data_IF_249475811077
#
_entry.id   IF_249475811077
#
_cell.length_a   1.000
_cell.length_b   1.000
_cell.length_c   1.000
_cell.angle_alpha   90.00
_cell.angle_beta   90.00
_cell.angle_gamma   90.00
#
_symmetry.space_group_name_H-M   'P 1'
#
loop_
_entity.id
_entity.type
_entity.pdbx_description
1 polymer ?
#
# COMPACT_ATOMS: atom_id res chain seq x y z
N UNK A 1 -30.71 -1.74 -9.62
CA UNK A 1 -29.42 -1.14 -9.78
C UNK A 1 -28.39 -2.18 -9.59
N UNK A 2 -28.59 -2.93 -8.69
CA UNK A 2 -27.68 -4.39 -8.57
C UNK A 2 -27.41 -5.11 -9.18
N UNK A 3 -28.42 -5.79 -10.66
CA UNK A 3 -28.07 -6.41 -11.44
C UNK A 3 -26.66 -5.66 -12.34
N UNK A 4 -26.61 -4.90 -12.86
CA UNK A 4 -25.54 -3.99 -14.05
C UNK A 4 -24.68 -3.63 -12.77
N UNK A 5 -24.14 -3.86 -11.90
CA UNK A 5 -23.32 -3.65 -10.97
C UNK A 5 -22.76 -5.08 -10.53
N UNK A 6 -23.27 -5.91 -10.42
CA UNK A 6 -22.97 -7.36 -10.58
C UNK A 6 -22.10 -8.03 -11.48
N UNK A 7 -22.88 -7.57 -12.85
CA UNK A 7 -22.55 -7.63 -14.15
C UNK A 7 -20.99 -7.15 -14.16
N UNK A 8 -20.44 -5.84 -14.09
CA UNK A 8 -19.95 -4.99 -14.18
C UNK A 8 -18.89 -5.68 -13.28
N UNK A 9 -19.08 -6.32 -11.86
CA UNK A 9 -17.94 -6.66 -11.42
C UNK A 9 -17.47 -8.08 -11.76
N UNK A 10 -18.52 -9.21 -12.19
CA UNK A 10 -17.75 -9.94 -12.56
C UNK A 10 -17.18 -10.11 -14.33
N UNK A 11 -17.61 -9.41 -14.92
CA UNK A 11 -16.81 -9.11 -16.22
C UNK A 11 -15.82 -7.80 -16.44
N UNK A 12 -15.28 -7.20 -15.39
CA UNK A 12 -14.34 -6.23 -15.48
C UNK A 12 -13.46 -6.14 -14.26
N UNK A 13 -13.24 -7.54 -13.77
CA UNK A 13 -12.63 -7.74 -12.74
C UNK A 13 -10.99 -7.30 -13.13
N UNK A 14 -10.10 -6.12 -12.62
CA UNK A 14 -8.96 -5.49 -13.05
C UNK A 14 -9.12 -4.84 -14.41
N UNK A 15 -10.15 -4.20 -14.51
CA UNK A 15 -10.24 -3.37 -15.65
C UNK A 15 -10.66 -1.74 -15.03
N UNK A 16 -9.76 -0.75 -15.45
CA UNK A 16 -9.75 0.48 -14.43
C UNK A 16 -10.63 1.52 -15.09
N UNK A 17 -11.28 1.18 -16.05
CA UNK A 17 -12.11 2.01 -16.72
C UNK A 17 -13.60 1.88 -16.07
N UNK A 18 -13.75 0.47 -15.41
CA UNK A 18 -14.99 0.40 -14.92
C UNK A 18 -15.33 1.61 -12.89
N UNK A 19 -14.12 2.06 -12.74
CA UNK A 19 -14.25 2.51 -11.46
C UNK A 19 -15.32 4.18 -11.59
N UNK A 20 -15.69 4.73 -12.66
CA UNK A 20 -16.77 5.79 -13.02
C UNK A 20 -18.29 4.73 -13.07
N UNK A 21 -18.47 3.21 -13.12
CA UNK A 21 -19.92 3.22 -12.87
C UNK A 21 -20.21 2.39 -11.83
N UNK A 22 -19.04 2.43 -10.91
CA UNK A 22 -19.73 2.45 -9.25
C UNK A 22 -20.42 3.00 -8.66
N UNK A 23 -21.23 3.32 -8.32
CA UNK A 23 -21.98 4.09 -6.98
C UNK A 23 -22.41 3.29 -6.08
N UNK A 24 -22.53 4.08 -4.60
CA UNK A 24 -23.24 3.24 -3.50
C UNK A 24 -24.49 3.99 -3.04
N UNK A 25 -25.82 3.30 -2.88
CA UNK A 25 -26.93 3.64 -2.44
C UNK A 25 -27.08 3.67 -0.93
N UNK A 26 -27.63 4.62 -0.58
CA UNK A 26 -27.41 4.67 0.91
C UNK A 26 -29.51 4.65 1.67
N UNK A 27 -30.47 4.13 0.72
CA UNK A 27 -31.00 3.94 0.83
C UNK A 27 -32.05 2.88 -0.26
N UNK A 28 -32.52 2.05 0.49
CA UNK A 28 -33.22 1.12 -0.10
C UNK A 28 -35.09 1.85 -0.45
N UNK A 29 -35.47 2.74 -0.08
CA UNK A 29 -36.54 3.47 -0.10
C UNK A 29 -36.28 4.23 -1.54
N UNK A 30 -36.34 5.07 -1.93
CA UNK A 30 -35.99 6.32 -2.53
C UNK A 30 -34.57 6.39 -3.61
N UNK A 31 -33.76 5.42 -3.36
CA UNK A 31 -32.62 5.06 -4.13
C UNK A 31 -31.72 6.25 -4.17
N UNK A 32 -31.48 6.89 -3.16
CA UNK A 32 -30.28 8.00 -2.80
C UNK A 32 -29.03 7.47 -2.64
N UNK A 33 -28.26 8.20 -3.68
CA UNK A 33 -26.86 7.77 -3.79
C UNK A 33 -25.92 8.68 -2.94
N UNK A 34 -25.05 8.29 -2.54
CA UNK A 34 -24.13 8.93 -1.68
C UNK A 34 -23.69 9.35 -3.22
N UNK A 35 -23.69 11.01 -2.52
CA UNK A 35 -22.47 12.04 -3.72
C UNK A 35 -21.80 12.84 -2.98
N UNK A 36 -20.18 12.73 -3.63
CA UNK A 36 -18.97 13.20 -2.75
C UNK A 36 -18.62 13.16 -1.03
N UNK A 37 -17.90 12.58 -0.69
CA UNK A 37 -17.75 12.29 0.53
C UNK A 37 -17.14 11.09 0.56
N UNK A 38 -16.79 10.77 2.13
CA UNK A 38 -16.21 9.42 2.26
C UNK A 38 -17.46 8.81 3.00
N UNK A 39 -17.87 7.79 3.19
CA UNK A 39 -18.23 6.74 3.56
C UNK A 39 -18.03 5.40 4.21
N UNK A 40 -18.25 4.51 5.12
CA UNK A 40 -18.05 3.71 5.54
C UNK A 40 -18.70 2.69 5.79
N UNK A 41 -18.85 1.14 4.96
CA UNK A 41 -19.96 0.23 4.92
C UNK A 41 -19.40 -0.83 4.61
N UNK A 42 -20.04 -2.09 5.14
CA UNK A 42 -19.76 -3.51 4.72
C UNK A 42 -20.27 -3.78 3.12
N UNK A 43 -19.17 -4.43 2.31
CA UNK A 43 -19.11 -4.64 1.25
C UNK A 43 -20.78 -5.72 0.54
N UNK A 44 -20.66 -5.65 -0.47
CA UNK A 44 -22.19 -6.51 -0.97
C UNK A 44 -21.25 -7.96 -1.42
N UNK A 45 -21.78 -8.52 -1.54
CA UNK A 45 -21.25 -9.97 -1.52
C UNK A 45 -20.87 -10.03 -3.21
N UNK A 46 -21.82 -9.54 -4.49
CA UNK A 46 -21.05 -9.59 -5.59
C UNK A 46 -20.30 -8.67 -5.76
N UNK A 47 -19.43 -7.73 -4.78
CA UNK A 47 -18.58 -6.55 -4.91
C UNK A 47 -17.25 -7.32 -4.11
N UNK A 48 -17.52 -8.08 -2.78
CA UNK A 48 -16.71 -8.72 -2.41
C UNK A 48 -17.09 -10.11 -1.82
N UNK A 49 -17.07 -11.31 -2.25
CA UNK A 49 -18.00 -12.68 -1.95
C UNK A 49 -16.59 -13.24 -1.02
N UNK A 50 -15.79 -12.48 -0.63
CA UNK A 50 -15.29 -13.45 0.35
C UNK A 50 -15.15 -12.51 1.52
N UNK A 51 -15.89 -11.66 1.79
CA UNK A 51 -15.83 -10.57 3.21
C UNK A 51 -17.21 -9.74 3.31
N UNK A 52 -18.03 -9.87 2.48
CA UNK A 52 -19.61 -9.82 2.99
C UNK A 52 -20.26 -9.94 4.28
N UNK A 53 -19.84 -10.92 4.77
CA UNK A 53 -20.12 -11.61 5.82
C UNK A 53 -19.03 -11.51 6.86
N UNK A 54 -18.40 -11.29 6.92
CA UNK A 54 -17.19 -10.46 7.96
C UNK A 54 -17.99 -9.17 8.62
N UNK A 55 -18.35 -8.83 8.17
CA UNK A 55 -19.56 -7.81 9.25
C UNK A 55 -18.32 -6.32 9.05
N UNK A 56 -17.01 -6.84 8.22
CA UNK A 56 -16.22 -5.75 7.96
C UNK A 56 -16.34 -4.48 7.35
N UNK A 57 -16.88 -3.06 7.96
CA UNK A 57 -17.18 -2.00 6.78
C UNK A 57 -15.79 -1.49 6.92
N UNK A 58 -15.83 -1.36 5.29
CA UNK A 58 -14.48 -1.07 4.57
C UNK A 58 -15.10 0.94 3.98
N UNK A 59 -13.94 1.58 3.84
CA UNK A 59 -14.06 3.18 3.67
C UNK A 59 -13.83 3.20 2.00
N UNK A 60 -14.69 3.77 1.30
CA UNK A 60 -15.07 4.71 0.38
C UNK A 60 -15.00 5.88 0.15
N UNK A 61 -15.05 6.43 -0.81
CA UNK A 61 -14.86 7.96 -1.43
C UNK A 61 -15.79 7.78 -2.66
N UNK A 62 -16.94 8.67 -3.01
CA UNK A 62 -17.88 9.38 -3.87
C UNK A 62 -17.06 10.34 -4.43
N UNK A 63 -16.93 10.70 -5.79
CA UNK A 63 -17.20 12.04 -6.53
C UNK A 63 -18.14 13.04 -6.35
N UNK A 64 -18.22 13.83 -6.93
CA UNK A 64 -19.34 14.71 -7.14
C UNK A 64 -20.47 14.57 -7.81
N UNK A 65 -20.52 13.36 -8.64
CA UNK A 65 -21.25 12.75 -9.33
C UNK A 65 -21.77 11.30 -8.48
N UNK A 66 -21.22 10.90 -7.63
CA UNK A 66 -21.41 9.92 -7.19
C UNK A 66 -20.74 8.75 -7.75
N UNK A 67 -19.51 8.81 -8.55
CA UNK A 67 -18.86 7.82 -8.84
C UNK A 67 -17.92 7.30 -7.72
N UNK A 68 -17.43 5.75 -7.40
CA UNK A 68 -16.64 5.61 -6.26
C UNK A 68 -15.22 5.67 -7.11
N UNK A 69 -13.94 6.10 -6.75
CA UNK A 69 -12.72 6.02 -6.74
C UNK A 69 -12.46 4.22 -6.69
N UNK A 70 -11.79 3.36 -7.48
CA UNK A 70 -11.10 2.24 -7.79
C UNK A 70 -10.57 2.55 -8.31
N UNK A 71 -9.03 1.37 -8.52
CA UNK A 71 -8.20 1.12 -9.03
C UNK A 71 -7.32 2.47 -9.30
N UNK A 72 -7.24 3.08 -8.29
CA UNK A 72 -6.24 4.69 -8.37
C UNK A 72 -6.04 4.93 -7.28
N UNK A 73 -4.98 6.02 -7.28
CA UNK A 73 -4.62 6.61 -6.23
C UNK A 73 -5.13 8.07 -6.33
N UNK A 74 -5.60 8.61 -5.82
CA UNK A 74 -6.56 9.71 -5.48
C UNK A 74 -6.03 11.16 -4.19
N UNK A 75 -5.76 12.25 -4.61
CA UNK A 75 -5.63 13.64 -3.71
C UNK A 75 -7.05 13.88 -3.49
N UNK A 76 -7.36 13.90 -2.25
CA UNK A 76 -8.61 14.57 -1.81
C UNK A 76 -8.17 15.24 -0.50
N UNK A 77 -8.68 16.43 -1.01
CA UNK A 77 -8.08 17.91 0.79
C UNK A 77 -6.54 17.58 0.65
N UNK A 78 -6.16 17.52 -0.17
CA UNK A 78 -4.83 17.53 -0.22
C UNK A 78 -4.07 16.38 0.35
N UNK A 79 -4.29 15.54 0.67
CA UNK A 79 -4.13 14.38 1.36
C UNK A 79 -4.16 12.89 -0.04
N UNK A 80 -3.25 12.08 -0.30
CA UNK A 80 -3.08 10.96 -1.32
C UNK A 80 -3.53 9.95 -0.92
N UNK A 81 -4.45 9.50 -1.58
CA UNK A 81 -5.11 8.05 -0.88
C UNK A 81 -4.86 6.93 -2.12
N UNK A 82 -5.36 5.71 -1.55
CA UNK A 82 -5.27 4.56 -2.50
C UNK A 82 -6.48 4.10 -2.61
N UNK A 83 -6.89 3.22 -4.02
CA UNK A 83 -8.70 2.67 -3.96
C UNK A 83 -8.18 1.32 -4.32
N UNK A 84 -8.52 0.23 -3.93
CA UNK A 84 -8.50 -1.21 -4.57
C UNK A 84 -9.53 -0.81 -6.36
N UNK A 85 -9.83 -1.77 -6.77
CA UNK A 85 -10.10 -2.53 -7.77
C UNK A 85 -11.90 -2.08 -7.31
N UNK A 86 -12.25 -2.77 -6.26
CA UNK A 86 -13.52 -2.44 -5.87
C UNK A 86 -14.03 -1.61 -4.97
N UNK A 87 -13.21 -0.33 -5.03
CA UNK A 87 -13.18 0.76 -4.38
C UNK A 87 -13.12 0.73 -2.87
N UNK A 88 -12.32 0.08 -2.41
CA UNK A 88 -11.73 0.36 -0.75
C UNK A 88 -10.98 0.79 -0.60
N UNK A 89 -11.05 1.84 0.31
CA UNK A 89 -9.25 2.55 0.43
C UNK A 89 -8.27 1.51 1.19
N UNK A 90 -7.34 1.42 0.78
CA UNK A 90 -5.88 0.93 1.42
C UNK A 90 -5.14 1.96 2.02
N UNK A 91 -5.32 0.85 3.40
CA UNK A 91 -4.48 1.27 4.63
C UNK A 91 -3.26 0.37 5.18
N UNK A 92 -2.62 0.96 5.88
CA UNK A 92 -1.51 -0.02 6.14
C UNK A 92 -0.09 -0.13 5.31
N UNK A 93 0.90 -0.77 5.54
CA UNK A 93 1.54 -0.69 5.11
C UNK A 93 1.42 -1.96 3.82
N UNK A 94 1.69 -1.53 2.30
CA UNK A 94 1.43 -2.02 1.16
C UNK A 94 2.07 -2.32 0.24
N UNK A 95 2.87 -3.39 -0.30
CA UNK A 95 3.46 -3.45 -2.03
C UNK A 95 2.43 -3.36 -2.90
N UNK A 96 2.53 -2.17 -3.57
CA UNK A 96 1.77 -2.07 -4.54
C UNK A 96 2.02 -2.02 -5.82
N UNK A 97 1.89 -1.86 -7.36
CA UNK A 97 2.48 -1.95 -8.73
C UNK A 97 2.33 -0.32 -8.95
N UNK A 98 2.76 0.75 -8.78
CA UNK A 98 1.88 2.13 -9.11
C UNK A 98 1.56 2.20 -10.46
N UNK A 99 1.92 1.16 -11.74
CA UNK A 99 1.06 1.20 -12.75
C UNK A 99 0.09 0.50 -12.79
N UNK A 100 -0.37 0.00 -11.85
CA UNK A 100 -1.03 -1.22 -11.80
C UNK A 100 -1.80 -1.64 -10.50
N UNK A 101 -2.72 -0.73 -9.57
CA UNK A 101 -3.51 -0.81 -8.62
C UNK A 101 -4.10 -2.19 -8.50
N UNK A 102 -4.64 -3.07 -9.25
CA UNK A 102 -5.22 -4.33 -9.26
C UNK A 102 -3.99 -4.73 -8.27
N UNK A 103 -2.59 -4.74 -8.71
CA UNK A 103 -1.75 -5.78 -8.12
C UNK A 103 -1.17 -5.04 -6.65
N UNK A 104 -2.34 -5.30 -5.45
CA UNK A 104 -1.63 -4.67 -4.05
C UNK A 104 -1.23 -6.65 -3.36
N UNK A 105 -0.14 -6.54 -3.13
CA UNK A 105 0.47 -7.62 -2.17
C UNK A 105 -0.21 -7.13 -0.90
N UNK A 106 -0.16 -8.51 -0.25
CA UNK A 106 -1.00 -8.65 0.92
C UNK A 106 -2.50 -8.44 1.07
N UNK A 107 -3.24 -8.51 -0.07
CA UNK A 107 -4.48 -7.82 -0.74
C UNK A 107 -5.81 -9.12 -0.26
N UNK A 108 -5.62 -9.81 0.62
CA UNK A 108 -6.43 -10.77 0.20
C UNK A 108 -6.93 -11.46 1.43
N UNK A 109 -6.48 -10.79 2.65
CA UNK A 109 -7.46 -11.69 3.44
C UNK A 109 -6.13 -11.69 5.03
N UNK A 110 -5.15 -10.33 4.95
CA UNK A 110 -4.25 -10.44 6.61
C UNK A 110 -4.55 -8.40 6.30
N UNK A 111 -5.26 -8.42 8.25
CA UNK A 111 -4.88 -6.89 8.07
C UNK A 111 -3.14 -6.91 8.55
N UNK A 112 -2.42 -7.74 8.63
CA UNK A 112 -1.28 -8.10 8.76
C UNK A 112 -0.48 -8.91 7.81
N UNK A 113 -0.07 -7.88 6.74
CA UNK A 113 0.15 -8.75 5.50
C UNK A 113 2.13 -9.06 6.15
N UNK A 114 2.43 -8.78 7.01
CA UNK A 114 3.71 -9.38 7.79
C UNK A 114 4.12 -9.65 9.22
N UNK A 115 3.99 -10.88 9.38
CA UNK A 115 3.63 -11.69 10.67
C UNK A 115 4.94 -11.05 11.44
N UNK A 116 6.11 -10.97 10.60
CA UNK A 116 7.60 -10.56 11.30
C UNK A 116 8.52 -9.39 10.55
N UNK A 117 9.42 -9.14 10.96
CA UNK A 117 9.79 -8.23 9.98
C UNK A 117 10.87 -9.03 8.91
N UNK A 118 11.30 -10.18 9.36
CA UNK A 118 11.79 -11.30 8.22
C UNK A 118 10.54 -11.50 6.94
N UNK A 119 9.39 -11.77 7.44
CA UNK A 119 8.29 -12.01 6.00
C UNK A 119 8.11 -9.86 5.68
N UNK A 120 8.61 -8.89 6.04
CA UNK A 120 8.83 -8.11 5.29
C UNK A 120 10.32 -7.59 4.86
N UNK A 121 11.23 -8.48 5.20
CA UNK A 121 12.83 -8.10 4.39
C UNK A 121 12.39 -9.60 3.28
N UNK A 122 11.70 -10.52 3.28
CA UNK A 122 11.42 -11.17 2.09
C UNK A 122 10.52 -10.59 0.99
N UNK A 123 9.58 -10.25 1.08
CA UNK A 123 9.01 -9.75 0.71
C UNK A 123 9.14 -8.21 -0.26
N UNK A 124 10.21 -7.75 0.77
CA UNK A 124 11.06 -6.39 0.11
C UNK A 124 11.58 -7.24 -1.12
N UNK A 125 12.33 -8.15 -0.77
CA UNK A 125 13.73 -8.68 -1.86
C UNK A 125 12.70 -9.06 -3.24
N UNK A 126 11.18 -9.56 -2.98
CA UNK A 126 10.82 -10.28 -4.18
C UNK A 126 9.51 -9.53 -4.78
N UNK A 127 9.05 -8.11 -4.15
CA UNK A 127 8.11 -7.69 -4.85
C UNK A 127 8.70 -6.64 -5.27
N UNK A 128 9.72 -5.66 -4.74
CA UNK A 128 10.60 -4.80 -6.06
C UNK A 128 11.23 -5.53 -6.90
N UNK A 129 11.44 -6.47 -7.22
CA UNK A 129 12.02 -6.99 -8.58
C UNK A 129 10.95 -7.15 -9.39
N UNK A 130 9.52 -7.31 -8.90
CA UNK A 130 8.33 -7.31 -9.88
C UNK A 130 8.03 -6.11 -10.33
N UNK A 131 8.63 -4.88 -10.12
CA UNK A 131 8.24 -3.79 -10.14
C UNK A 131 7.43 -2.81 -8.98
N UNK A 132 6.77 -3.42 -8.00
CA UNK A 132 6.08 -2.82 -6.85
C UNK A 132 6.81 -1.92 -5.81
N UNK A 133 6.27 -1.48 -5.58
CA UNK A 133 6.60 -0.27 -4.46
C UNK A 133 5.89 -0.20 -3.00
N UNK A 134 6.47 -0.03 -1.54
CA UNK A 134 6.07 -0.11 -0.64
C UNK A 134 5.42 1.48 0.11
N UNK A 135 4.43 1.54 0.29
CA UNK A 135 3.25 2.71 0.42
C UNK A 135 3.10 1.95 1.97
N UNK A 136 2.74 3.31 2.77
CA UNK A 136 2.29 3.19 4.19
C UNK A 136 1.28 4.47 4.04
N UNK A 137 -0.06 3.80 4.57
CA UNK A 137 -1.95 4.50 4.67
C UNK A 137 -1.80 4.73 5.93
N UNK A 138 -1.10 4.73 6.93
CA UNK A 138 -1.11 4.51 8.21
C UNK A 138 -2.10 3.47 8.76
N UNK A 139 -2.79 3.60 9.65
CA UNK A 139 -3.80 2.78 10.04
C UNK A 139 -4.97 2.42 9.76
N UNK A 140 -5.80 1.96 9.80
CA UNK A 140 -7.37 1.60 9.01
C UNK A 140 -8.34 2.47 8.61
N UNK A 141 -7.72 3.62 9.62
CA UNK A 141 -8.95 4.66 9.78
C UNK A 141 -7.91 6.25 9.33
N UNK A 142 -7.06 6.10 9.01
CA UNK A 142 -6.21 7.13 8.24
C UNK A 142 -6.16 7.50 6.80
N UNK A 143 -5.76 6.06 6.23
CA UNK A 143 -5.44 5.92 4.63
C UNK A 143 -4.60 6.67 4.11
N UNK A 144 -4.69 7.94 4.74
CA UNK A 144 -3.51 9.05 3.81
C UNK A 144 -2.04 8.63 3.82
N UNK A 145 -1.56 8.31 2.26
CA UNK A 145 0.05 8.48 2.24
C UNK A 145 0.79 9.14 3.01
N UNK A 146 1.11 8.42 3.57
CA UNK A 146 3.21 9.09 4.67
C UNK A 146 3.72 9.24 3.46
N UNK A 147 4.63 9.63 4.00
CA UNK A 147 5.85 10.51 3.04
C UNK A 147 6.83 11.11 3.95
N UNK A 148 8.20 10.91 3.45
CA UNK A 148 9.70 11.31 4.50
C UNK A 148 9.52 10.19 5.74
N UNK A 149 10.56 10.69 6.69
CA UNK A 149 10.93 9.80 8.07
C UNK A 149 9.64 8.95 8.71
N UNK A 150 9.20 7.87 9.14
CA UNK A 150 7.80 7.53 9.78
C UNK A 150 8.71 6.20 10.06
N UNK A 151 7.92 6.47 11.53
CA UNK A 151 7.56 5.19 12.46
C UNK A 151 7.00 3.97 11.31
N UNK A 152 7.13 2.99 11.36
CA UNK A 152 5.94 1.82 11.26
C UNK A 152 6.12 0.60 11.94
N UNK A 153 4.95 0.23 12.72
CA UNK A 153 4.51 -0.88 13.68
C UNK A 153 4.99 -2.13 12.51
N UNK A 154 5.81 -3.00 12.94
CA UNK A 154 5.47 -4.26 12.44
C UNK A 154 5.30 -5.76 13.33
N UNK A 155 4.78 -6.56 13.71
CA UNK A 155 4.70 -7.57 14.84
C UNK A 155 4.94 -6.60 16.39
N UNK A 156 4.23 -5.74 16.40
CA UNK A 156 4.62 -4.69 17.84
C UNK A 156 5.77 -4.18 17.77
N UNK A 157 6.90 -4.10 16.71
CA UNK A 157 8.19 -3.66 17.26
C UNK A 157 7.90 -2.43 15.89
N UNK A 158 8.71 -1.50 15.95
CA UNK A 158 9.11 -0.11 15.81
C UNK A 158 9.66 -0.40 15.02
N UNK A 159 9.82 0.40 13.57
CA UNK A 159 10.62 0.76 12.76
C UNK A 159 10.70 1.72 11.99
N UNK A 160 12.13 2.53 11.84
CA UNK A 160 12.26 3.60 11.19
C UNK A 160 12.32 3.71 9.91
N UNK A 161 11.47 4.07 8.76
CA UNK A 161 10.98 4.37 7.44
C UNK A 161 11.41 5.76 6.34
N UNK A 162 11.26 5.78 5.43
CA UNK A 162 11.61 6.77 4.48
C UNK A 162 10.82 6.07 3.32
N UNK A 163 9.61 6.96 3.54
CA UNK A 163 8.95 7.48 2.10
C UNK A 163 9.42 8.58 0.97
N UNK A 164 9.43 8.61 -0.04
CA UNK A 164 9.76 9.55 -1.20
C UNK A 164 8.71 10.59 -0.72
N UNK A 165 9.35 11.92 -0.93
CA UNK A 165 8.79 13.30 -0.44
C UNK A 165 7.59 13.64 -1.70
N UNK A 166 8.21 13.50 -2.83
CA UNK A 166 7.62 14.19 -3.83
C UNK A 166 7.95 13.63 -5.23
N UNK A 167 7.89 13.93 -7.19
CA UNK A 167 7.87 13.40 -8.05
C UNK A 167 7.22 12.29 -8.15
N UNK A 168 7.93 11.23 -9.34
CA UNK A 168 6.78 10.40 -9.96
C UNK A 168 6.65 9.11 -8.17
N UNK A 169 7.84 9.16 -7.51
CA UNK A 169 8.14 7.87 -6.64
C UNK A 169 7.02 8.48 -5.04
N UNK A 170 6.02 9.87 -5.47
CA UNK A 170 6.16 10.31 -3.80
C UNK A 170 4.89 9.15 -3.26
N UNK A 171 5.53 8.87 -2.34
CA UNK A 171 4.92 8.19 -1.16
C UNK A 171 5.61 6.17 -1.39
N UNK A 172 6.58 6.33 -2.52
CA UNK A 172 7.40 5.13 -2.68
C UNK A 172 8.29 4.70 -1.35
N UNK A 173 8.61 3.87 -0.73
CA UNK A 173 9.33 3.42 0.19
C UNK A 173 11.19 3.37 -0.55
N UNK A 174 11.77 3.76 -0.28
CA UNK A 174 13.30 4.39 -0.56
C UNK A 174 13.75 3.33 -0.54
N UNK A 175 14.47 2.87 -2.02
CA UNK A 175 15.65 1.62 -1.56
C UNK A 175 17.00 2.10 -1.84
N UNK A 176 17.59 2.10 -1.37
CA UNK A 176 19.21 2.72 -1.43
C UNK A 176 19.57 3.51 -0.44
N UNK A 177 20.82 4.54 -0.77
CA UNK A 177 21.56 5.11 -0.11
C UNK A 177 20.36 6.94 -0.07
N UNK A 178 20.06 7.70 1.40
CA UNK A 178 19.75 8.77 1.52
C UNK A 178 20.39 9.11 2.78
N UNK A 179 20.79 10.54 2.62
CA UNK A 179 21.58 10.84 4.09
C UNK A 179 22.26 10.04 4.50
N UNK A 180 23.29 9.43 3.95
CA UNK A 180 24.04 8.45 4.67
C UNK A 180 23.14 7.15 5.50
N UNK A 181 22.30 7.17 5.20
CA UNK A 181 21.40 5.66 6.00
C UNK A 181 21.05 5.00 4.39
N UNK A 182 21.13 3.57 4.62
CA UNK A 182 20.48 2.99 3.75
C UNK A 182 18.83 2.39 4.13
N UNK A 183 18.03 2.08 3.06
CA UNK A 183 17.25 1.38 3.13
C UNK A 183 16.85 0.15 2.41
N UNK A 184 16.00 -0.59 2.31
CA UNK A 184 14.73 -1.04 1.60
C UNK A 184 13.79 -1.21 2.24
N UNK A 185 12.94 -0.69 0.52
CA UNK A 185 11.46 -0.52 0.37
C UNK A 185 11.25 0.28 1.41
N UNK A 186 11.83 1.61 2.05
CA UNK A 186 11.20 2.16 2.85
C UNK A 186 11.74 2.14 4.21
N UNK A 187 12.22 0.88 4.83
CA UNK A 187 12.49 0.51 5.64
C UNK A 187 14.37 0.43 6.20
N UNK A 188 14.26 1.15 7.28
CA UNK A 188 16.19 1.73 7.13
C UNK A 188 16.92 0.13 7.92
N UNK A 189 17.99 -0.01 7.35
CA UNK A 189 18.44 -1.12 7.47
C UNK A 189 19.82 -1.05 8.57
N UNK A 190 19.58 -1.86 9.64
CA UNK A 190 20.75 -1.58 10.66
C UNK A 190 21.04 -3.23 11.00
N UNK A 191 22.79 -3.27 11.33
CA UNK A 191 22.75 -4.53 12.41
C UNK A 191 21.96 -4.50 13.49
N UNK A 192 21.64 -5.87 14.25
CA UNK A 192 21.22 -6.18 15.86
C UNK A 192 22.63 -5.45 16.82
N UNK A 193 21.46 -5.84 17.59
CA UNK A 193 22.34 -4.70 18.84
C UNK A 193 24.11 -5.62 19.03
N UNK A 194 23.81 -7.13 18.96
CA UNK A 194 25.19 -7.91 19.28
C UNK A 194 25.83 -8.07 18.14
N UNK A 195 25.24 -7.13 16.60
CA UNK A 195 26.06 -7.46 15.17
C UNK A 195 26.80 -6.40 14.96
N UNK A 196 28.00 -6.45 14.20
CA UNK A 196 28.93 -5.66 14.10
C UNK A 196 28.87 -5.35 12.66
N UNK A 197 28.25 -6.13 11.73
CA UNK A 197 27.21 -5.69 10.65
C UNK A 197 26.23 -6.62 10.36
N UNK A 198 25.66 -6.08 9.27
CA UNK A 198 24.69 -7.28 8.17
C UNK A 198 24.92 -6.57 6.76
N UNK A 199 24.53 -8.12 6.41
CA UNK A 199 25.19 -8.43 4.77
C UNK A 199 23.40 -8.08 4.02
N UNK A 200 23.06 -7.43 2.94
CA UNK A 200 21.82 -6.45 2.63
C UNK A 200 21.89 -7.40 1.13
N UNK A 201 20.96 -8.23 0.72
CA UNK A 201 21.20 -8.30 -0.62
C UNK A 201 20.08 -7.55 -1.40
N UNK A 202 20.19 -7.14 -2.70
CA UNK A 202 19.28 -6.60 -3.76
C UNK A 202 19.65 -5.11 -3.47
N UNK A 203 20.39 -4.13 -2.85
CA UNK A 203 20.99 -2.80 -2.88
C UNK A 203 22.02 -2.33 -3.78
N UNK A 204 21.39 -1.82 -4.65
CA UNK A 204 22.86 -1.33 -5.22
C UNK A 204 23.10 -0.31 -4.79
N UNK A 205 24.52 -0.55 -4.87
CA UNK A 205 25.24 0.59 -4.26
C UNK A 205 26.50 1.11 -5.41
N UNK A 206 26.65 2.33 -5.49
CA UNK A 206 27.78 2.74 -6.68
C UNK A 206 29.07 2.34 -6.34
N UNK A 207 29.02 2.24 -4.80
CA UNK A 207 30.46 2.16 -4.40
C UNK A 207 31.46 0.65 -4.68
N UNK A 208 30.29 -0.39 -4.90
CA UNK A 208 31.23 -2.17 -4.96
C UNK A 208 30.67 -2.41 -5.75
N UNK A 209 32.48 -2.07 -6.66
CA UNK A 209 32.54 -2.50 -8.13
C UNK A 209 33.01 -3.86 -7.37
N UNK A 210 33.59 -3.87 -5.92
CA UNK A 210 34.53 -5.31 -5.31
C UNK A 210 33.74 -6.55 -4.51
N UNK A 211 33.00 -6.37 -4.88
CA UNK A 211 32.14 -7.49 -3.89
C UNK A 211 30.92 -7.96 -4.98
N UNK A 212 30.76 -7.76 -6.29
CA UNK A 212 29.59 -8.34 -6.53
C UNK A 212 28.67 -8.07 -6.08
N UNK A 213 27.19 -8.30 -7.39
CA UNK A 213 26.23 -7.62 -7.30
C UNK A 213 25.62 -7.85 -6.22
N UNK A 214 25.18 -6.85 -5.82
CA UNK A 214 23.93 -6.73 -4.68
C UNK A 214 24.29 -6.47 -3.27
N UNK A 215 25.18 -6.91 -3.18
CA UNK A 215 25.70 -6.96 -1.83
C UNK A 215 26.00 -5.71 -1.11
N UNK A 216 25.83 -5.13 -0.17
CA UNK A 216 26.49 -4.41 0.86
C UNK A 216 26.40 -4.92 2.37
N UNK A 217 28.21 -4.77 2.80
CA UNK A 217 28.38 -5.09 3.98
C UNK A 217 28.01 -3.53 4.61
N UNK A 218 27.54 -3.60 6.04
CA UNK A 218 27.45 -2.96 6.74
C UNK A 218 28.01 -3.24 8.21
N UNK A 219 28.80 -2.12 8.63
CA UNK A 219 29.74 -2.20 9.79
C UNK A 219 29.60 -2.17 10.79
N UNK A 220 28.49 -0.97 11.52
CA UNK A 220 28.07 -1.18 12.59
C UNK A 220 26.56 -0.64 12.66
N UNK A 221 25.81 -0.84 13.76
CA UNK A 221 24.55 -0.37 13.87
C UNK A 221 24.26 1.48 13.59
N UNK A 222 25.38 1.38 14.06
CA UNK A 222 25.79 3.29 14.14
C UNK A 222 26.12 3.93 12.09
N UNK A 223 26.57 3.10 12.13
CA UNK A 223 27.26 3.48 10.14
C UNK A 223 26.58 3.15 9.52
N UNK A 224 25.22 2.72 9.71
CA UNK A 224 24.06 2.43 9.25
C UNK A 224 23.66 3.31 8.78
N UNK A 225 23.83 4.45 9.69
CA UNK A 225 23.10 5.29 9.80
C UNK A 225 23.30 6.41 8.37
#
# INVERSE_FOLDING_TARGET
>A
ASSNVANLATNNEGNRGWSSSWMYFNSIEDGARVTKGWFKVVPAEYLDSKRYDDDEANWYYADGSGNLYAGQFKTIKGKKYAFRNDGRMIDGLKFINPDDLTKVYADDDSDHPFDTEDDFNESALKYEKQGYSCYYFGDGNDGAMKTNKTTVEIDGEKFNFYFEKSGSLKGAGKTGEKDDKYYQAGKLLRAGSDEKYQVVAGIKTTVDSKTGAGYKKISDAKEFI
#
